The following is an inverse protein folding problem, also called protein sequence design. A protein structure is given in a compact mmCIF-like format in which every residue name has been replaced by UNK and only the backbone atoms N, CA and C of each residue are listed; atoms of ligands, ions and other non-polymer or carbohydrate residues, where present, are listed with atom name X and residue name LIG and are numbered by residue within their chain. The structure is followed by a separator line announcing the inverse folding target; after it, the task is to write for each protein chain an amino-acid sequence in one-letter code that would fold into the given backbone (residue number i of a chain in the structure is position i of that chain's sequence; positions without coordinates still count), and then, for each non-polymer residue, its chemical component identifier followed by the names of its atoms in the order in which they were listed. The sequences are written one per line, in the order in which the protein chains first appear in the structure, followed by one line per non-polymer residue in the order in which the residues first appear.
data_IF_538136948307
#
_entry.id   IF_538136948307
#
_cell.length_a   1.000
_cell.length_b   1.000
_cell.length_c   1.000
_cell.angle_alpha   90.00
_cell.angle_beta   90.00
_cell.angle_gamma   90.00
#
_symmetry.space_group_name_H-M   'P 1'
#
loop_
_entity.id
_entity.type
_entity.pdbx_description
1 polymer ?
#
# COMPACT_ATOMS: atom_id res chain seq x y z
N UNK A 1 -6.98 10.19 17.32
CA UNK A 1 -6.09 9.74 16.40
C UNK A 1 -5.38 10.64 15.56
N UNK A 2 -4.58 9.99 15.23
CA UNK A 2 -3.63 10.68 14.14
C UNK A 2 -4.10 11.05 12.77
N UNK A 3 -3.88 11.80 12.05
CA UNK A 3 -4.21 12.07 10.78
C UNK A 3 -2.93 11.92 9.71
N UNK A 4 -3.07 11.01 8.46
CA UNK A 4 -2.17 11.35 7.80
C UNK A 4 -2.71 12.41 6.61
N UNK A 5 -1.28 13.42 7.38
CA UNK A 5 -1.56 14.61 5.98
C UNK A 5 -0.26 14.34 5.09
N UNK A 6 -0.27 15.23 4.66
CA UNK A 6 1.01 14.96 3.12
C UNK A 6 2.28 14.84 3.73
N UNK A 7 2.79 15.73 4.61
CA UNK A 7 3.67 15.58 5.31
C UNK A 7 4.18 14.52 6.24
N UNK A 8 3.88 13.88 6.45
CA UNK A 8 3.33 12.53 7.31
C UNK A 8 3.30 11.59 6.54
N UNK A 9 2.94 11.41 5.39
CA UNK A 9 2.83 10.54 4.10
C UNK A 9 4.05 10.70 3.15
N UNK A 10 5.07 11.90 3.18
CA UNK A 10 6.21 12.22 2.28
C UNK A 10 6.82 11.36 3.10
N UNK A 11 6.91 11.61 4.60
CA UNK A 11 8.10 11.00 5.75
C UNK A 11 8.12 9.55 5.73
N UNK A 12 6.37 8.69 5.57
CA UNK A 12 6.47 7.42 5.75
C UNK A 12 7.13 6.66 4.08
N UNK A 13 6.81 7.57 2.38
CA UNK A 13 7.12 7.49 1.73
C UNK A 13 9.05 6.78 1.77
N UNK A 14 9.70 8.16 1.97
CA UNK A 14 10.72 8.48 2.63
C UNK A 14 11.72 7.33 3.46
N UNK A 15 11.21 7.20 4.57
CA UNK A 15 11.64 6.41 5.92
C UNK A 15 10.96 5.04 5.67
N UNK A 16 10.30 4.27 4.77
CA UNK A 16 9.77 3.31 5.14
C UNK A 16 9.33 2.40 3.13
N UNK A 17 9.35 2.97 2.61
CA UNK A 17 9.12 2.33 1.34
C UNK A 17 10.09 2.97 0.47
N UNK A 18 10.32 3.99 0.13
CA UNK A 18 11.39 4.22 -1.14
C UNK A 18 13.03 3.31 -0.97
N UNK A 19 13.52 3.36 0.42
CA UNK A 19 14.61 2.80 0.96
C UNK A 19 14.86 1.31 0.77
N UNK A 20 13.94 0.75 1.22
CA UNK A 20 13.59 -1.05 0.64
C UNK A 20 13.46 -1.51 -0.90
N UNK A 21 12.22 -0.77 -1.55
CA UNK A 21 12.18 -0.66 -3.02
C UNK A 21 13.51 -0.25 -3.64
N UNK A 22 14.83 0.25 -3.10
CA UNK A 22 15.68 0.83 -4.16
C UNK A 22 16.83 -0.68 -3.88
N UNK A 23 16.40 -1.52 -2.80
CA UNK A 23 17.42 -2.54 -2.15
C UNK A 23 17.00 -3.11 -3.10
N UNK A 24 15.60 -3.79 -3.34
CA UNK A 24 14.81 -4.88 -3.75
C UNK A 24 14.90 -5.22 -5.34
N UNK A 25 16.17 -4.57 -6.54
CA UNK A 25 16.36 -4.35 -7.34
C UNK A 25 15.83 -5.24 -8.18
N UNK A 26 14.64 -4.98 -8.38
CA UNK A 26 13.20 -5.97 -9.25
C UNK A 26 13.27 -5.56 -10.65
N UNK A 27 14.13 -4.60 -11.26
CA UNK A 27 14.15 -4.13 -12.43
C UNK A 27 12.41 -3.40 -12.70
N UNK A 28 11.90 -3.10 -13.55
CA UNK A 28 10.21 -2.42 -13.55
C UNK A 28 9.08 -2.49 -12.35
N UNK A 29 9.14 -2.03 -11.64
CA UNK A 29 7.90 -1.82 -10.79
C UNK A 29 7.24 -1.02 -10.99
N UNK A 30 5.73 -1.70 -10.52
CA UNK A 30 3.94 -0.25 -10.49
C UNK A 30 3.76 -0.19 -9.14
N UNK A 31 3.91 0.90 -8.94
CA UNK A 31 3.29 1.99 -7.91
C UNK A 31 1.90 2.59 -7.85
N UNK A 32 0.90 1.91 -6.72
CA UNK A 32 -0.25 2.32 -6.71
C UNK A 32 -0.60 2.30 -5.43
N UNK A 33 -1.67 3.62 -5.27
CA UNK A 33 -2.14 4.27 -4.35
C UNK A 33 -3.63 4.92 -4.52
N UNK A 34 -4.33 5.12 -3.07
CA UNK A 34 -5.57 5.75 -3.71
C UNK A 34 -5.84 7.42 -4.07
N UNK A 35 -6.96 7.67 -4.27
CA UNK A 35 -6.82 9.21 -4.51
C UNK A 35 -6.80 10.48 -3.83
N UNK A 36 -6.45 9.95 -2.01
CA UNK A 36 -6.59 10.90 -0.83
C UNK A 36 -5.79 12.14 -1.20
N UNK A 37 -6.31 13.09 -0.85
CA UNK A 37 -5.78 14.02 -0.77
C UNK A 37 -4.02 14.35 -0.41
N UNK A 38 -3.82 13.70 0.84
CA UNK A 38 -2.65 13.75 1.27
C UNK A 38 -1.62 12.62 -0.11
N UNK A 39 -1.94 11.76 -0.62
CA UNK A 39 -1.50 10.94 -1.52
C UNK A 39 -1.39 12.00 -3.05
N UNK A 40 -2.01 12.48 -3.36
CA UNK A 40 -2.23 13.52 -4.65
C UNK A 40 -1.76 14.60 -4.38
N UNK A 41 -1.20 15.02 -3.17
CA UNK A 41 -0.49 16.37 -3.26
C UNK A 41 0.62 16.69 -3.48
N UNK A 42 0.98 18.15 -3.85
CA UNK A 42 1.95 18.06 -4.70
C UNK A 42 3.34 17.77 -3.93
N UNK A 43 3.72 17.75 -2.89
CA UNK A 43 4.72 17.52 -2.10
C UNK A 43 5.14 15.75 -2.44
N UNK A 44 3.56 14.76 -2.31
CA UNK A 44 4.38 13.51 -2.21
C UNK A 44 4.32 12.96 -3.86
N UNK A 45 3.37 14.10 -4.83
CA UNK A 45 4.01 13.73 -5.95
C UNK A 45 5.42 14.12 -6.69
N UNK A 46 5.91 14.51 -6.17
CA UNK A 46 7.26 14.98 -6.31
C UNK A 46 8.63 14.39 -5.76
N UNK A 47 8.28 13.38 -4.62
CA UNK A 47 8.99 12.68 -3.96
C UNK A 47 8.77 11.71 -4.73
N UNK A 48 7.22 11.00 -5.43
CA UNK A 48 6.96 9.78 -6.04
C UNK A 48 7.95 9.98 -7.66
N UNK A 49 7.75 11.30 -8.21
CA UNK A 49 8.35 11.64 -9.41
C UNK A 49 10.01 11.12 -9.45
N UNK A 50 10.57 11.74 -8.56
CA UNK A 50 12.05 11.77 -8.27
C UNK A 50 12.52 9.88 -8.31
N UNK A 51 11.75 9.54 -7.75
CA UNK A 51 11.93 8.06 -7.15
C UNK A 51 11.57 6.92 -8.70
N UNK A 52 10.88 7.45 -9.38
CA UNK A 52 10.10 6.89 -10.40
C UNK A 52 10.26 7.56 -11.83
N UNK A 53 11.55 7.81 -12.29
CA UNK A 53 11.65 8.60 -13.58
C UNK A 53 10.85 8.12 -14.63
N UNK A 54 10.15 8.63 -15.78
CA UNK A 54 9.67 7.61 -16.46
C UNK A 54 8.36 7.28 -16.52
N UNK A 55 8.50 7.40 -15.48
CA UNK A 55 6.32 6.67 -15.11
C UNK A 55 5.17 7.74 -15.95
N UNK A 56 4.80 7.06 -16.88
CA UNK A 56 3.74 8.47 -17.68
C UNK A 56 2.69 8.06 -17.60
N UNK A 57 2.45 9.18 -17.15
CA UNK A 57 0.76 9.71 -15.92
C UNK A 57 0.52 9.18 -14.76
N UNK A 58 1.41 9.66 -13.90
CA UNK A 58 1.21 10.26 -12.25
C UNK A 58 0.28 11.29 -12.75
N UNK A 59 -0.11 11.46 -13.62
CA UNK A 59 -1.06 12.50 -13.96
C UNK A 59 -2.22 12.47 -14.72
N UNK A 60 -2.44 11.52 -15.20
CA UNK A 60 -3.30 11.12 -16.41
C UNK A 60 -3.98 9.74 -16.49
N UNK A 61 -3.14 8.85 -15.43
CA UNK A 61 -3.82 7.34 -15.69
C UNK A 61 -5.23 7.45 -14.86
N UNK A 62 -6.09 7.52 -15.01
CA UNK A 62 -7.43 7.24 -14.07
C UNK A 62 -7.47 6.72 -12.89
N UNK A 63 -6.82 7.39 -11.73
CA UNK A 63 -7.95 7.45 -10.33
C UNK A 63 -9.10 9.14 -10.97
N UNK A 64 -9.96 8.04 -12.01
CA UNK A 64 -11.17 8.45 -11.57
C UNK A 64 -12.06 8.09 -10.08
N UNK A 65 -12.60 9.15 -9.69
CA UNK A 65 -12.97 8.97 -8.47
C UNK A 65 -13.26 7.63 -8.44
N UNK A 66 -13.38 6.31 -7.37
CA UNK A 66 -13.47 5.39 -7.30
C UNK A 66 -14.80 6.07 -6.69
N UNK A 67 -16.14 6.07 -7.14
CA UNK A 67 -17.25 5.57 -6.59
C UNK A 67 -16.92 4.60 -5.42
N UNK A 68 -17.97 3.91 -4.41
CA UNK A 68 -17.22 3.76 -3.25
C UNK A 68 -17.34 1.66 -3.79
N UNK A 69 -18.05 1.56 -4.93
CA UNK A 69 -17.80 0.29 -5.13
C UNK A 69 -16.84 0.06 -6.99
N UNK A 70 -15.56 0.55 -7.02
CA UNK A 70 -15.05 0.24 -8.08
C UNK A 70 -13.53 -1.31 -7.74
N UNK A 71 -13.65 -2.33 -8.35
CA UNK A 71 -13.66 -3.44 -7.87
C UNK A 71 -12.15 -4.01 -8.46
N UNK A 72 -11.24 -2.60 -8.05
CA UNK A 72 -9.91 -2.60 -8.91
C UNK A 72 -8.75 -3.06 -7.79
N UNK A 73 -8.77 -3.23 -6.76
CA UNK A 73 -7.43 -3.63 -5.79
C UNK A 73 -8.08 -5.05 -5.12
N UNK A 74 -7.61 -5.65 -6.02
CA UNK A 74 -7.88 -7.50 -5.43
C UNK A 74 -6.83 -7.68 -4.35
N UNK A 75 -5.91 -7.42 -4.52
CA UNK A 75 -4.74 -7.41 -3.25
C UNK A 75 -5.41 -6.85 -2.07
N UNK A 76 -5.64 -5.55 -2.18
CA UNK A 76 -5.95 -4.73 -1.00
C UNK A 76 -7.04 -4.99 -0.08
N UNK A 77 -7.81 -5.52 -0.99
CA UNK A 77 -9.22 -5.98 -0.53
C UNK A 77 -9.17 -7.46 -0.23
N UNK A 78 -7.66 -8.70 -0.51
CA UNK A 78 -7.95 -10.05 -0.07
C UNK A 78 -6.87 -9.52 1.59
N UNK A 79 -5.52 -8.76 1.44
CA UNK A 79 -4.70 -8.18 2.65
C UNK A 79 -5.52 -7.94 3.75
N UNK A 80 -6.37 -6.98 3.26
CA UNK A 80 -7.22 -5.98 4.66
C UNK A 80 -8.02 -7.06 5.35
N UNK A 81 -9.00 -7.86 4.44
CA UNK A 81 -10.05 -8.75 4.99
C UNK A 81 -8.82 -9.97 5.06
N UNK A 82 -7.83 -10.49 5.37
CA UNK A 82 -7.18 -11.28 5.81
C UNK A 82 -6.82 -11.11 7.17
N UNK A 83 -6.12 -10.05 7.28
CA UNK A 83 -5.22 -9.89 8.30
C UNK A 83 -6.36 -9.17 9.44
N UNK A 84 -8.02 -8.51 8.64
CA UNK A 84 -8.55 -8.59 10.20
C UNK A 84 -9.19 -9.57 10.60
N UNK A 85 -9.32 -10.77 9.99
CA UNK A 85 -9.77 -12.03 10.23
C UNK A 85 -8.82 -13.20 11.07
N UNK A 86 -7.83 -12.70 11.20
CA UNK A 86 -6.37 -13.08 11.96
C UNK A 86 -5.72 -12.27 13.07
N UNK A 87 -5.45 -11.00 12.44
CA UNK A 87 -4.85 -10.27 13.72
C UNK A 87 -5.42 -10.01 14.93
N UNK A 88 -7.05 -10.10 14.99
CA UNK A 88 -8.06 -9.84 16.18
C UNK A 88 -8.71 -11.08 16.59
N UNK A 89 -7.98 -12.26 16.72
CA UNK A 89 -7.75 -13.65 17.11
C UNK A 89 -7.47 -14.13 18.29
N UNK A 90 -6.22 -13.49 18.46
CA UNK A 90 -5.65 -13.46 19.68
C UNK A 90 -6.06 -12.09 20.90
N UNK A 91 -7.01 -11.23 20.08
CA UNK A 91 -7.86 -10.13 21.27
C UNK A 91 -6.77 -9.08 22.09
N UNK A 92 -5.58 -8.70 20.89
CA UNK A 92 -4.96 -7.62 21.44
C UNK A 92 -5.54 -6.66 22.02
N UNK A 93 -5.26 -6.45 23.42
CA UNK A 93 -5.30 -5.54 24.37
C UNK A 93 -4.72 -4.18 23.74
N UNK A 94 -3.80 -4.00 23.71
CA UNK A 94 -3.08 -2.94 23.78
C UNK A 94 -2.06 -2.56 22.01
N UNK A 95 -1.41 -1.60 21.69
CA UNK A 95 -1.00 -1.23 20.40
C UNK A 95 0.42 -1.81 20.07
N UNK A 96 1.05 -2.65 21.10
CA UNK A 96 1.90 -3.26 20.76
C UNK A 96 1.49 -4.75 20.60
N UNK A 97 0.79 -5.57 21.25
CA UNK A 97 0.34 -6.56 20.45
C UNK A 97 -0.33 -6.52 19.22
N UNK A 98 -1.16 -5.47 18.64
CA UNK A 98 -1.30 -5.77 17.38
C UNK A 98 -0.76 -5.34 16.82
N UNK A 99 0.53 -4.33 16.73
CA UNK A 99 1.67 -4.37 15.81
C UNK A 99 2.26 -5.81 15.72
N UNK A 100 2.42 -6.67 16.99
CA UNK A 100 3.10 -7.78 16.78
C UNK A 100 2.09 -8.67 15.83
N UNK A 101 0.76 -8.61 16.10
CA UNK A 101 0.35 -9.80 15.53
C UNK A 101 0.05 -9.22 13.83
N UNK A 102 0.05 -8.35 13.17
CA UNK A 102 0.13 -7.68 11.89
C UNK A 102 1.10 -7.86 11.62
N UNK A 103 2.43 -8.02 12.16
CA UNK A 103 3.73 -8.66 11.78
C UNK A 103 4.14 -10.07 10.87
N UNK A 104 3.68 -10.65 12.09
CA UNK A 104 3.71 -12.21 12.48
C UNK A 104 2.18 -12.54 11.32
N UNK A 105 1.58 -12.27 11.17
CA UNK A 105 0.58 -12.41 10.27
C UNK A 105 1.61 -12.07 8.37
N UNK A 106 1.63 -10.79 8.65
CA UNK A 106 2.48 -10.51 7.19
C UNK A 106 3.29 -11.40 6.69
N UNK A 107 4.53 -11.78 7.60
CA UNK A 107 5.59 -12.57 7.27
C UNK A 107 4.98 -13.93 7.24
N UNK A 108 3.94 -14.59 7.72
CA UNK A 108 3.12 -15.97 7.53
C UNK A 108 2.24 -15.94 6.17
N UNK A 109 2.10 -14.65 5.15
CA UNK A 109 1.54 -15.09 4.35
C UNK A 109 2.13 -16.34 3.51
N UNK A 110 2.12 -16.73 2.54
CA UNK A 110 3.01 -17.29 2.02
C UNK A 110 2.84 -17.31 0.02
N UNK A 111 3.93 -16.63 -0.47
CA UNK A 111 3.92 -15.73 -1.79
C UNK A 111 3.45 -16.51 -2.92
N UNK A 112 2.63 -17.48 -3.07
CA UNK A 112 1.85 -17.97 -3.89
C UNK A 112 0.15 -17.73 -3.26
N UNK A 113 0.29 -17.04 -2.52
CA UNK A 113 -1.13 -16.41 -1.97
C UNK A 113 -1.63 -15.40 -2.75
N UNK A 114 -0.40 -14.93 -2.54
CA UNK A 114 -0.34 -13.35 -3.14
C UNK A 114 -0.38 -13.14 -4.82
N UNK A 115 0.69 -14.09 -5.24
CA UNK A 115 0.05 -14.54 -6.58
C UNK A 115 -1.00 -14.85 -7.26
N UNK A 116 -1.67 -16.14 -6.52
CA UNK A 116 -3.38 -16.45 -6.80
C UNK A 116 -3.90 -14.96 -6.91
N UNK A 117 -3.98 -13.89 -6.00
CA UNK A 117 -5.08 -13.06 -5.64
C UNK A 117 -4.69 -11.93 -6.71
N UNK A 118 -3.61 -11.82 -7.51
CA UNK A 118 -3.17 -11.45 -8.64
C UNK A 118 -3.17 -11.43 -9.93
N UNK A 119 -3.85 -13.20 -10.08
CA UNK A 119 -4.27 -14.00 -10.94
C UNK A 119 -6.03 -13.49 -11.28
N UNK A 120 -6.07 -12.34 -12.04
CA UNK A 120 -7.14 -12.05 -12.55
C UNK A 120 -7.77 -13.26 -13.32
N UNK A 121 -9.21 -13.58 -13.11
CA UNK A 121 -9.89 -14.38 -14.06
C UNK A 121 -9.73 -13.66 -15.88
N UNK A 122 -9.77 -14.75 -16.15
CA UNK A 122 -9.76 -14.13 -17.79
C UNK A 122 -11.67 -13.90 -17.63
#
# INVERSE_FOLDING_TARGET
TVTVNSERYVKMLQDFFLLPIEELDRGQIWFQQDGATAHTSRASMNVLREHFPGAPDFKKRRFGMASPFNPTYPLVIFLWGYLKSRVYVSRPTNLADLKANIREEITNIPADTLARVMEVPK
#
